data_IF_730855965803
#
_entry.id   IF_730855965803
#
_cell.length_a   1.000
_cell.length_b   1.000
_cell.length_c   1.000
_cell.angle_alpha   90.00
_cell.angle_beta   90.00
_cell.angle_gamma   90.00
#
_symmetry.space_group_name_H-M   'P 1'
#
loop_
_entity.id
_entity.type
_entity.pdbx_description
1 polymer ?
#
# COMPACT_ATOMS: atom_id res chain seq x y z
N UNK A 1 5.53 24.92 -44.69
CA UNK A 1 4.83 24.68 -43.42
C UNK A 1 6.03 24.05 -42.49
N UNK A 2 6.90 24.39 -41.70
CA UNK A 2 8.41 23.86 -40.76
C UNK A 2 7.54 23.21 -39.53
N UNK A 3 8.28 21.51 -39.62
CA UNK A 3 7.67 20.90 -39.11
C UNK A 3 8.49 20.91 -37.80
N UNK A 4 8.13 21.11 -36.79
CA UNK A 4 8.61 21.70 -35.01
C UNK A 4 9.20 19.93 -34.81
N UNK A 5 10.26 20.18 -33.96
CA UNK A 5 11.46 19.32 -33.94
C UNK A 5 10.55 18.45 -32.69
N UNK A 6 10.37 16.79 -32.87
CA UNK A 6 10.00 16.29 -32.16
C UNK A 6 10.82 16.89 -30.67
N UNK A 7 10.66 17.14 -29.74
CA UNK A 7 11.69 17.07 -28.24
C UNK A 7 11.25 15.64 -27.90
N UNK A 8 12.84 15.39 -27.59
CA UNK A 8 13.06 13.74 -27.43
C UNK A 8 13.36 14.54 -26.02
N UNK A 9 12.25 13.54 -25.42
CA UNK A 9 12.28 13.55 -23.69
C UNK A 9 13.49 13.75 -23.11
N UNK A 10 14.51 13.90 -22.51
CA UNK A 10 15.61 14.07 -21.38
C UNK A 10 15.54 12.81 -21.01
N UNK A 11 16.24 11.56 -20.86
CA UNK A 11 16.07 10.40 -20.08
C UNK A 11 16.75 10.92 -18.40
N UNK A 12 16.29 10.99 -17.45
CA UNK A 12 17.29 11.11 -16.37
C UNK A 12 17.97 10.22 -15.79
N UNK A 13 19.24 11.15 -15.28
CA UNK A 13 20.54 10.13 -14.98
C UNK A 13 20.35 9.42 -13.60
N UNK A 14 20.95 8.61 -13.47
CA UNK A 14 20.68 7.69 -12.07
C UNK A 14 20.61 8.92 -11.07
N UNK A 15 21.22 9.78 -10.49
CA UNK A 15 21.37 11.00 -9.34
C UNK A 15 19.90 11.72 -9.63
N UNK A 16 19.49 11.78 -10.40
CA UNK A 16 18.17 12.57 -10.41
C UNK A 16 17.41 11.52 -10.41
N UNK A 17 17.33 10.21 -11.17
CA UNK A 17 16.40 9.19 -10.20
C UNK A 17 15.90 9.07 -8.83
N UNK A 18 17.45 8.89 -7.95
CA UNK A 18 17.55 8.79 -6.70
C UNK A 18 16.92 9.98 -5.82
N UNK A 19 17.13 11.31 -5.86
CA UNK A 19 17.00 12.31 -5.80
C UNK A 19 15.63 12.45 -5.96
N UNK A 20 14.90 12.03 -6.60
CA UNK A 20 13.30 12.07 -6.73
C UNK A 20 12.92 10.71 -6.28
N UNK A 21 13.39 9.78 -6.23
CA UNK A 21 13.02 8.35 -5.07
C UNK A 21 13.23 9.04 -3.42
N UNK A 22 14.45 9.64 -2.79
CA UNK A 22 14.66 10.42 -1.71
C UNK A 22 13.05 11.08 -1.11
N UNK A 23 13.16 12.01 -2.37
CA UNK A 23 12.13 13.18 -1.82
C UNK A 23 10.29 12.32 -1.96
N UNK A 24 10.39 11.11 -2.81
CA UNK A 24 9.17 10.42 -2.77
C UNK A 24 9.19 9.69 -1.32
N UNK A 25 9.91 9.34 -0.86
CA UNK A 25 10.08 8.79 0.63
C UNK A 25 9.70 9.67 1.93
N UNK A 26 10.34 10.89 1.70
CA UNK A 26 10.15 12.09 2.51
C UNK A 26 8.71 12.37 2.61
N UNK A 27 8.06 12.41 1.19
CA UNK A 27 6.61 12.72 1.42
C UNK A 27 5.79 11.42 1.57
N UNK A 28 6.10 10.42 1.70
CA UNK A 28 5.30 8.91 2.34
C UNK A 28 5.29 9.10 3.70
N UNK A 29 6.89 9.42 4.32
CA UNK A 29 6.85 9.61 5.83
C UNK A 29 5.95 11.09 6.22
N UNK A 30 6.10 12.14 5.58
CA UNK A 30 4.61 13.42 6.17
C UNK A 30 3.89 12.72 5.94
N UNK A 31 3.14 12.35 5.09
CA UNK A 31 1.61 11.61 4.93
C UNK A 31 1.69 10.87 6.26
N UNK A 32 2.11 9.85 6.51
CA UNK A 32 2.02 9.05 7.35
C UNK A 32 2.01 9.62 8.83
N UNK A 33 2.67 10.11 8.76
CA UNK A 33 2.58 11.37 10.12
C UNK A 33 1.42 11.89 10.53
N UNK A 34 0.88 12.51 9.35
CA UNK A 34 -0.16 13.35 9.29
C UNK A 34 -1.90 12.62 9.21
N UNK A 35 -1.92 10.93 8.57
CA UNK A 35 -2.15 10.30 9.19
C UNK A 35 -2.35 9.44 10.46
N UNK A 36 -0.95 9.35 11.02
CA UNK A 36 -1.38 9.60 13.02
C UNK A 36 -1.93 10.33 13.61
N UNK A 37 -2.16 11.75 13.26
CA UNK A 37 -2.39 12.93 13.59
C UNK A 37 -4.06 12.91 13.09
N UNK A 38 -4.85 11.83 12.36
CA UNK A 38 -6.31 11.96 11.78
C UNK A 38 -6.06 12.57 11.13
N UNK A 39 -5.66 12.94 10.11
CA UNK A 39 -5.67 12.96 8.70
C UNK A 39 -5.77 12.17 8.11
N UNK A 40 -6.79 12.34 7.06
CA UNK A 40 -7.64 11.42 6.12
C UNK A 40 -6.83 11.33 4.75
N UNK A 41 -5.30 11.00 4.61
CA UNK A 41 -4.88 11.32 3.38
C UNK A 41 -3.84 10.36 2.85
N UNK A 42 -4.89 8.72 2.88
CA UNK A 42 -4.21 7.57 2.46
C UNK A 42 -3.89 7.70 1.08
N UNK A 43 -4.92 8.13 0.43
CA UNK A 43 -5.04 8.17 -1.59
C UNK A 43 -3.59 8.71 -1.54
N UNK A 44 -3.43 9.52 -1.33
CA UNK A 44 -1.72 10.51 -1.68
C UNK A 44 -0.68 9.45 -1.18
N UNK A 45 -0.97 8.69 -0.07
CA UNK A 45 0.53 7.78 0.29
C UNK A 45 0.50 6.50 -0.77
N UNK A 46 -0.79 6.10 -1.41
CA UNK A 46 -1.11 4.82 -1.87
C UNK A 46 -0.44 5.55 -3.38
N UNK A 47 -0.85 6.64 -3.95
CA UNK A 47 0.09 7.65 -5.18
C UNK A 47 1.48 6.93 -4.90
N UNK A 48 2.45 7.47 -3.75
CA UNK A 48 3.35 7.45 -3.82
C UNK A 48 4.10 6.11 -3.33
N UNK A 49 3.57 5.01 -2.93
CA UNK A 49 3.30 3.51 -3.07
C UNK A 49 4.16 3.25 -4.22
N UNK A 50 2.72 3.65 -5.39
CA UNK A 50 2.39 3.13 -6.54
C UNK A 50 3.65 3.44 -7.51
N UNK A 51 3.89 4.64 -7.16
CA UNK A 51 4.73 4.93 -7.83
C UNK A 51 6.30 4.82 -7.50
N UNK A 52 6.47 3.89 -6.28
CA UNK A 52 7.70 3.83 -5.92
C UNK A 52 8.29 2.55 -5.66
N UNK A 53 7.04 1.29 -6.18
CA UNK A 53 6.98 -0.02 -5.84
C UNK A 53 6.34 -0.63 -7.42
N UNK A 54 5.34 0.21 -7.93
CA UNK A 54 4.60 -0.96 -8.85
C UNK A 54 5.09 -0.10 -10.35
N UNK A 55 4.89 -1.44 -10.91
CA UNK A 55 5.93 -1.40 -12.40
C UNK A 55 3.92 -1.42 -13.00
N UNK A 56 4.37 -0.31 -13.98
CA UNK A 56 2.84 -0.44 -15.35
C UNK A 56 3.24 -1.18 -16.66
N UNK A 57 2.90 -2.42 -16.69
CA UNK A 57 3.74 -2.54 -18.08
C UNK A 57 2.93 -2.49 -19.33
N UNK A 58 1.85 -1.78 -19.21
CA UNK A 58 1.04 -1.50 -20.49
C UNK A 58 1.94 0.06 -20.81
N UNK A 59 1.93 0.90 -20.09
CA UNK A 59 2.48 1.87 -20.66
C UNK A 59 4.31 1.97 -20.88
N UNK A 60 5.13 1.15 -20.66
CA UNK A 60 6.63 1.14 -20.19
C UNK A 60 6.78 2.01 -18.76
N UNK A 61 5.61 2.12 -18.04
CA UNK A 61 6.19 3.27 -16.89
C UNK A 61 6.83 2.28 -16.33
N UNK A 62 8.23 2.03 -15.33
CA UNK A 62 8.75 1.30 -14.44
C UNK A 62 8.45 2.26 -12.98
N UNK A 63 8.51 1.71 -11.69
CA UNK A 63 8.73 2.39 -10.39
C UNK A 63 9.90 2.82 -10.32
N UNK A 64 9.85 3.43 -8.98
CA UNK A 64 11.25 3.97 -9.14
C UNK A 64 12.15 3.06 -8.33
N UNK A 65 12.07 1.84 -7.78
CA UNK A 65 12.81 0.70 -7.46
C UNK A 65 13.40 -0.17 -8.38
N UNK A 66 12.54 -0.44 -9.82
CA UNK A 66 13.16 -0.95 -11.00
C UNK A 66 13.85 0.11 -11.48
N UNK A 67 13.58 1.35 -11.69
CA UNK A 67 14.24 2.50 -12.98
C UNK A 67 16.01 2.36 -12.14
N UNK A 68 15.63 2.27 -10.07
CA UNK A 68 17.20 2.37 -9.98
C UNK A 68 17.74 0.94 -9.75
N UNK A 69 17.47 -0.60 -10.50
CA UNK A 69 18.17 -1.37 -10.53
C UNK A 69 17.97 -2.23 -9.13
N UNK A 70 17.10 -1.81 -8.14
CA UNK A 70 17.49 -2.29 -6.82
C UNK A 70 16.27 -3.29 -6.68
N UNK A 71 15.16 -2.88 -7.04
CA UNK A 71 14.11 -3.79 -6.69
C UNK A 71 14.03 -5.60 -6.60
N UNK A 72 14.63 -6.59 -7.13
CA UNK A 72 15.51 -7.04 -7.17
C UNK A 72 16.76 -8.27 -6.20
N UNK A 73 16.97 -6.86 -5.64
CA UNK A 73 18.18 -6.80 -4.86
C UNK A 73 17.87 -6.55 -3.24
N UNK A 74 16.74 -5.91 -3.19
CA UNK A 74 16.74 -5.12 -1.92
C UNK A 74 15.22 -5.91 -1.08
N UNK A 75 14.87 -6.42 0.08
CA UNK A 75 14.04 -7.09 0.56
C UNK A 75 13.16 -6.08 1.20
N UNK A 76 11.66 -6.16 1.32
CA UNK A 76 10.47 -5.99 2.00
C UNK A 76 10.40 -6.59 3.39
N UNK A 77 10.27 -5.56 4.53
CA UNK A 77 9.38 -6.25 5.44
C UNK A 77 7.52 -6.38 5.10
N UNK A 78 6.98 -7.57 5.22
CA UNK A 78 6.28 -7.96 5.69
C UNK A 78 5.49 -8.15 6.93
N UNK A 79 4.64 -6.98 7.55
CA UNK A 79 3.85 -7.58 9.05
C UNK A 79 2.71 -7.99 8.61
N UNK A 80 2.14 -8.93 7.28
CA UNK A 80 1.34 -9.37 7.31
C UNK A 80 0.89 -10.81 8.41
N UNK A 81 0.44 -10.59 8.86
CA UNK A 81 -0.46 -12.11 9.33
C UNK A 81 -0.48 -13.36 8.01
N UNK A 82 0.26 -14.67 8.68
CA UNK A 82 0.34 -15.96 7.63
C UNK A 82 -1.16 -16.05 7.16
N UNK A 83 -1.19 -16.33 5.89
CA UNK A 83 -2.41 -16.71 4.95
C UNK A 83 -2.42 -17.97 5.01
N UNK A 84 -3.72 -18.55 5.92
CA UNK A 84 -4.33 -19.86 5.80
C UNK A 84 -5.13 -20.15 5.03
N UNK A 85 -4.85 -21.00 3.66
CA UNK A 85 -6.05 -21.34 2.96
C UNK A 85 -7.19 -21.92 3.59
N UNK A 86 -7.20 -22.86 4.40
CA UNK A 86 -8.18 -23.30 5.11
C UNK A 86 -9.07 -22.57 6.35
N UNK A 87 -8.56 -21.41 6.34
CA UNK A 87 -9.31 -20.54 7.54
C UNK A 87 -10.69 -20.11 6.83
N UNK A 88 -11.74 -20.01 7.16
CA UNK A 88 -12.99 -20.32 7.17
C UNK A 88 -13.47 -18.45 7.04
N UNK A 89 -12.66 -18.10 8.17
CA UNK A 89 -13.03 -16.60 8.34
C UNK A 89 -12.15 -15.78 7.50
N UNK A 90 -12.60 -14.85 7.76
CA UNK A 90 -11.92 -13.26 7.02
C UNK A 90 -10.26 -13.42 7.53
N UNK A 91 -9.80 -12.83 6.62
CA UNK A 91 -8.32 -12.55 6.78
C UNK A 91 -8.01 -11.24 6.42
N UNK A 92 -7.58 -10.35 7.85
CA UNK A 92 -7.25 -9.13 7.81
C UNK A 92 -5.31 -9.53 8.33
N UNK A 93 -4.82 -9.13 7.31
CA UNK A 93 -3.03 -9.53 7.71
C UNK A 93 -2.69 -8.22 7.44
N UNK A 94 -3.06 -7.24 7.82
CA UNK A 94 -2.71 -5.88 7.62
C UNK A 94 -3.49 -4.88 8.70
N UNK A 95 -4.27 -5.10 9.41
CA UNK A 95 -4.87 -4.41 10.15
C UNK A 95 -5.37 -4.75 11.47
N UNK A 96 -5.30 -4.52 12.51
CA UNK A 96 -6.21 -5.17 13.83
C UNK A 96 -7.39 -4.21 14.07
N UNK A 97 -8.50 -4.96 14.61
CA UNK A 97 -9.34 -3.96 15.20
C UNK A 97 -9.28 -3.70 16.24
N UNK A 98 -9.47 -2.43 16.84
CA UNK A 98 -8.95 -1.96 17.81
C UNK A 98 -10.60 -1.61 18.49
N UNK A 99 -10.81 -1.45 20.13
CA UNK A 99 -12.26 -1.48 20.14
C UNK A 99 -11.91 -0.53 21.38
N UNK A 100 -12.87 0.90 21.47
CA UNK A 100 -12.74 1.46 22.71
C UNK A 100 -14.41 1.67 23.23
N UNK A 101 -14.48 2.79 24.51
CA UNK A 101 -15.44 3.26 24.53
C UNK A 101 -16.36 3.70 23.74
N UNK A 102 -15.53 4.67 22.30
CA UNK A 102 -16.45 5.56 21.57
C UNK A 102 -16.79 4.38 20.21
N UNK A 103 -16.30 3.30 20.36
CA UNK A 103 -16.44 2.21 19.24
C UNK A 103 -15.70 1.62 19.08
N UNK A 104 -15.31 1.17 17.62
CA UNK A 104 -14.36 0.13 17.11
C UNK A 104 -14.13 0.91 15.76
N UNK A 105 -12.76 1.10 15.24
CA UNK A 105 -12.10 1.06 14.13
C UNK A 105 -10.81 0.45 13.87
N UNK A 106 -10.37 0.04 12.28
CA UNK A 106 -9.32 -0.40 11.98
C UNK A 106 -8.10 -0.18 12.22
N UNK A 107 -6.88 -0.26 12.57
CA UNK A 107 -5.95 0.67 12.90
C UNK A 107 -4.74 -0.47 12.70
N UNK A 108 -3.67 0.76 11.89
CA UNK A 108 -2.37 -0.15 11.31
C UNK A 108 -1.57 -0.34 13.09
N UNK A 109 -1.55 -1.70 13.09
CA UNK A 109 -0.44 -2.17 13.99
C UNK A 109 1.16 -2.03 14.00
N UNK A 110 1.78 -1.26 12.68
CA UNK A 110 3.12 -0.77 12.59
C UNK A 110 4.46 -1.87 13.00
N UNK A 111 4.60 -1.84 14.02
CA UNK A 111 5.68 -2.47 14.95
C UNK A 111 5.37 -3.45 15.58
N UNK A 112 4.15 -3.00 15.97
CA UNK A 112 3.40 -4.15 17.12
C UNK A 112 2.84 -5.14 16.75
N UNK A 113 2.63 -5.44 15.13
CA UNK A 113 1.99 -6.77 15.09
C UNK A 113 2.55 -8.24 15.70
N UNK A 114 2.01 -8.60 16.17
CA UNK A 114 1.78 -10.33 17.04
C UNK A 114 2.63 -11.29 16.16
N UNK A 115 2.06 -10.93 15.28
CA UNK A 115 2.90 -12.69 14.10
C UNK A 115 4.19 -12.02 14.01
N UNK A 116 5.36 -11.20 14.23
CA UNK A 116 6.80 -10.76 13.64
C UNK A 116 6.33 -10.44 12.48
N UNK A 117 7.41 -10.26 11.54
CA UNK A 117 7.62 -9.37 10.56
C UNK A 117 8.86 -10.62 9.72
N UNK A 118 8.32 -10.94 8.26
CA UNK A 118 8.96 -11.46 7.69
C UNK A 118 10.34 -10.71 6.18
N UNK A 119 10.91 -10.89 5.94
CA UNK A 119 11.86 -10.05 4.65
C UNK A 119 11.30 -10.82 3.74
N UNK A 120 10.82 -10.21 2.29
CA UNK A 120 9.83 -10.63 0.90
C UNK A 120 10.71 -9.80 0.17
N UNK A 121 10.80 -10.57 -1.28
CA UNK A 121 11.51 -9.64 -2.63
C UNK A 121 10.26 -8.71 -3.02
N UNK A 122 10.27 -7.84 -3.45
CA UNK A 122 9.53 -6.76 -3.96
C UNK A 122 7.88 -7.47 -4.58
N UNK A 123 8.05 -8.18 -5.79
CA UNK A 123 7.34 -8.84 -6.34
C UNK A 123 6.37 -9.53 -5.14
N UNK A 124 7.02 -11.15 -4.29
CA UNK A 124 6.54 -11.71 -3.27
C UNK A 124 5.51 -10.29 -1.81
N UNK A 125 6.58 -9.53 -1.88
CA UNK A 125 5.51 -8.65 -0.98
C UNK A 125 5.08 -8.12 -1.76
N UNK A 126 4.68 -7.77 -3.21
CA UNK A 126 3.48 -7.01 -3.45
C UNK A 126 2.18 -7.95 -4.10
N UNK A 127 2.36 -9.63 -3.83
CA UNK A 127 1.78 -10.35 -4.09
C UNK A 127 1.01 -10.89 -3.01
N UNK A 128 1.31 -10.90 -2.10
CA UNK A 128 1.16 -11.77 -0.79
C UNK A 128 -0.49 -11.54 -0.54
N UNK A 129 -0.98 -12.27 -0.80
CA UNK A 129 -2.52 -11.70 0.09
C UNK A 129 -2.42 -11.29 1.41
N UNK A 130 -3.32 -10.16 1.42
CA UNK A 130 -3.40 -9.36 2.82
C UNK A 130 -4.82 -9.77 3.28
N UNK A 131 -5.88 -9.23 2.31
CA UNK A 131 -7.17 -9.42 2.48
C UNK A 131 -7.69 -10.13 1.87
N UNK A 132 -8.79 -10.82 3.06
CA UNK A 132 -9.56 -12.18 1.92
C UNK A 132 -10.92 -11.96 2.91
N UNK A 133 -12.60 -11.70 1.75
CA UNK A 133 -13.97 -11.47 2.86
C UNK A 133 -14.27 -12.39 1.86
N UNK A 134 -15.03 -13.45 1.89
CA UNK A 134 -15.32 -14.32 0.89
C UNK A 134 -14.97 -15.08 0.04
N UNK A 135 -15.47 -14.52 -1.52
CA UNK A 135 -14.74 -14.43 -2.76
C UNK A 135 -13.34 -13.93 -2.79
N UNK A 136 -13.30 -12.42 -2.30
CA UNK A 136 -12.97 -11.48 -2.55
C UNK A 136 -11.38 -11.50 -1.62
N UNK A 137 -10.32 -11.42 -2.66
CA UNK A 137 -9.24 -11.42 -2.25
C UNK A 137 -7.92 -10.39 -2.60
N UNK A 138 -7.28 -9.92 -1.74
CA UNK A 138 -6.35 -8.41 -2.14
C UNK A 138 -4.97 -9.27 -1.80
N UNK A 139 -4.57 -8.59 -2.51
CA UNK A 139 -2.79 -8.38 -2.60
C UNK A 139 -2.52 -7.11 -2.02
N UNK A 140 -1.20 -6.77 -1.51
CA UNK A 140 -0.83 -5.56 -1.09
C UNK A 140 -0.98 -4.81 -2.78
N UNK A 141 -0.51 -5.24 -3.63
CA UNK A 141 -0.52 -4.15 -5.00
C UNK A 141 -1.95 -3.94 -5.53
N UNK A 142 -2.83 -4.97 -5.48
CA UNK A 142 -4.65 -4.67 -5.55
C UNK A 142 -4.35 -3.73 -4.53
N UNK A 143 -4.35 -3.55 -3.38
CA UNK A 143 -5.10 -2.18 -2.20
C UNK A 143 -4.27 -1.24 -2.15
N UNK A 144 -2.63 -1.01 -3.25
CA UNK A 144 -2.43 -0.11 -3.43
C UNK A 144 -2.59 0.61 -4.64
N UNK A 145 -3.26 -0.18 -5.62
CA UNK A 145 -4.07 -0.03 -6.97
C UNK A 145 -5.05 0.80 -6.88
N UNK A 146 -6.11 -0.15 -5.74
CA UNK A 146 -7.25 0.50 -5.86
C UNK A 146 -7.60 2.10 -5.06
N UNK A 147 -6.78 2.12 -4.30
CA UNK A 147 -6.82 3.08 -3.94
C UNK A 147 -5.98 4.63 -4.85
N UNK A 148 -4.71 4.02 -5.23
CA UNK A 148 -4.22 5.46 -6.18
C UNK A 148 -4.78 5.49 -7.78
N UNK A 149 -5.82 4.68 -8.08
CA UNK A 149 -6.32 5.21 -9.43
C UNK A 149 -7.88 5.67 -9.19
N UNK A 150 -8.24 5.76 -8.44
CA UNK A 150 -9.68 6.06 -7.93
C UNK A 150 -9.98 7.78 -8.91
N UNK A 151 -8.94 8.23 -8.64
CA UNK A 151 -9.03 9.91 -9.36
C UNK A 151 -8.24 9.55 -10.79
N UNK A 152 -8.11 8.40 -11.58
CA UNK A 152 -7.37 8.57 -12.89
C UNK A 152 -8.50 8.24 -14.22
N UNK A 153 -10.30 8.21 -13.59
CA UNK A 153 -10.64 7.06 -14.58
C UNK A 153 -10.96 6.80 -16.54
N UNK A 154 -10.29 5.51 -16.17
CA UNK A 154 -10.58 4.46 -17.04
C UNK A 154 -9.78 3.59 -16.72
N UNK A 155 -10.61 2.50 -16.99
CA UNK A 155 -10.57 0.99 -17.05
C UNK A 155 -10.63 0.79 -15.62
N UNK A 156 -11.91 0.75 -14.89
CA UNK A 156 -11.72 -0.74 -13.99
C UNK A 156 -12.41 -1.95 -14.35
N UNK A 157 -11.84 -2.86 -14.32
CA UNK A 157 -12.33 -4.36 -14.36
C UNK A 157 -13.35 -4.62 -13.35
N UNK A 158 -14.80 -4.65 -13.64
CA UNK A 158 -16.19 -4.58 -12.82
C UNK A 158 -15.91 -5.52 -11.48
N UNK A 159 -15.57 -6.25 -11.39
CA UNK A 159 -15.02 -7.20 -10.51
C UNK A 159 -14.21 -6.83 -9.59
N UNK A 160 -13.14 -6.04 -10.12
CA UNK A 160 -12.44 -5.28 -9.10
C UNK A 160 -12.96 -3.81 -8.15
N UNK A 161 -13.94 -3.66 -8.74
CA UNK A 161 -14.85 -2.35 -7.81
C UNK A 161 -15.47 -3.42 -7.39
N UNK A 162 -16.50 -4.18 -7.74
CA UNK A 162 -17.27 -5.16 -6.45
C UNK A 162 -16.59 -5.20 -4.80
N UNK A 163 -15.28 -5.77 -5.35
CA UNK A 163 -14.34 -6.84 -4.01
C UNK A 163 -14.56 -5.09 -3.09
N UNK A 164 -13.77 -3.74 -3.89
CA UNK A 164 -13.50 -2.85 -3.43
C UNK A 164 -14.69 -2.17 -2.17
N UNK A 165 -15.84 -2.17 -3.28
CA UNK A 165 -16.99 -1.73 -2.82
C UNK A 165 -17.45 -2.88 -1.47
N UNK A 166 -17.40 -3.81 -1.59
CA UNK A 166 -17.77 -5.25 -0.39
C UNK A 166 -17.15 -4.99 0.88
N UNK A 167 -15.36 -4.54 0.36
CA UNK A 167 -14.88 -4.08 1.39
C UNK A 167 -14.87 -2.82 2.14
N UNK A 168 -14.97 -1.37 1.36
CA UNK A 168 -14.80 -0.45 1.80
C UNK A 168 -16.17 -0.12 2.74
N UNK A 169 -17.60 -0.79 1.71
CA UNK A 169 -18.57 -0.06 1.81
C UNK A 169 -20.02 -0.86 2.45
N UNK A 170 -19.45 -2.09 2.34
CA UNK A 170 -20.63 -2.97 2.38
C UNK A 170 -20.06 -3.68 3.46
N UNK A 171 -19.63 -3.57 4.45
CA UNK A 171 -18.66 -4.36 5.33
C UNK A 171 -18.12 -5.70 4.97
N UNK A 172 -17.83 -6.01 4.07
CA UNK A 172 -17.66 -7.77 3.56
C UNK A 172 -17.23 -8.63 4.25
N UNK A 173 -15.53 -7.79 5.49
CA UNK A 173 -15.27 -8.41 6.18
C UNK A 173 -15.79 -8.73 7.50
N UNK A 174 -17.14 -8.34 7.75
CA UNK A 174 -18.33 -8.84 8.84
C UNK A 174 -18.63 -8.06 10.40
N UNK A 175 -17.30 -7.36 10.24
CA UNK A 175 -16.87 -6.65 11.79
C UNK A 175 -18.50 -5.55 12.38
N UNK A 176 -19.08 -6.14 12.91
CA UNK A 176 -19.87 -5.20 13.63
C UNK A 176 -19.79 -5.18 15.16
N UNK A 177 -20.15 -3.60 16.05
CA UNK A 177 -20.45 -3.86 16.84
C UNK A 177 -21.96 -3.33 17.44
N UNK A 178 -22.37 -4.57 18.38
CA UNK A 178 -23.84 -4.17 18.76
C UNK A 178 -23.56 -3.00 20.40
N UNK A 179 -24.18 -1.87 20.44
CA UNK A 179 -24.16 -1.25 21.48
C UNK A 179 -25.70 -1.70 22.72
N UNK A 180 -25.34 -1.17 23.86
CA UNK A 180 -26.44 -1.78 25.23
C UNK A 180 -27.77 -1.25 24.35
N UNK A 181 -28.05 -0.18 23.48
CA UNK A 181 -29.31 0.30 23.29
C UNK A 181 -29.54 -0.53 21.64
N UNK A 182 -29.00 -1.33 21.50
CA UNK A 182 -29.34 -1.96 20.60
C UNK A 182 -28.84 -1.99 19.00
N UNK A 183 -28.35 -1.09 18.90
CA UNK A 183 -28.11 -0.50 17.88
C UNK A 183 -26.52 -1.21 17.31
N UNK A 184 -26.29 -1.52 15.89
CA UNK A 184 -25.23 -2.14 15.07
C UNK A 184 -24.92 -1.11 13.94
N UNK A 185 -23.34 -0.96 14.40
CA UNK A 185 -22.55 -0.24 13.61
C UNK A 185 -21.53 -1.08 13.27
N UNK A 186 -21.17 -0.73 11.39
CA UNK A 186 -20.38 -2.07 10.77
C UNK A 186 -18.70 -0.83 10.85
N UNK A 187 -17.72 -1.95 10.97
CA UNK A 187 -16.38 -1.43 11.56
C UNK A 187 -15.46 -0.66 10.27
N UNK A 188 -16.28 -0.59 8.94
CA UNK A 188 -15.79 0.44 7.95
C UNK A 188 -15.16 -0.09 7.05
N UNK A 189 -14.34 0.70 6.63
CA UNK A 189 -13.06 0.58 5.92
C UNK A 189 -11.93 0.63 5.92
N UNK A 190 -11.24 -0.85 5.88
CA UNK A 190 -9.66 -1.03 6.45
C UNK A 190 -8.75 -0.71 5.49
N UNK A 191 -9.02 0.03 4.13
CA UNK A 191 -7.94 0.64 3.55
C UNK A 191 -7.44 1.82 3.75
N UNK A 192 -7.71 2.90 4.40
CA UNK A 192 -6.76 3.54 5.34
C UNK A 192 -5.99 2.88 6.24
N UNK A 193 -6.13 2.42 6.98
CA UNK A 193 -5.32 1.40 7.93
C UNK A 193 -4.24 0.08 7.38
N UNK A 194 -4.82 -0.07 6.41
CA UNK A 194 -3.79 -1.35 5.57
C UNK A 194 -3.00 -0.43 4.39
N UNK A 195 -3.50 0.68 4.11
CA UNK A 195 -2.25 1.96 3.17
C UNK A 195 -1.24 2.48 4.51
N UNK A 196 -1.61 2.85 5.75
CA UNK A 196 -0.41 2.91 6.63
C UNK A 196 0.11 2.02 6.80
N UNK A 197 -0.39 1.02 7.16
CA UNK A 197 0.37 -0.20 7.42
C UNK A 197 1.30 -0.48 6.63
N UNK A 198 1.32 -0.72 4.93
CA UNK A 198 1.56 -0.89 3.84
C UNK A 198 2.92 0.48 3.39
N UNK A 199 2.60 1.73 4.42
CA UNK A 199 3.52 2.90 4.22
C UNK A 199 4.43 2.56 5.53
N UNK A 200 4.17 1.66 6.30
CA UNK A 200 5.51 1.54 7.21
C UNK A 200 6.61 0.60 6.70
N UNK A 201 5.81 -0.42 5.93
CA UNK A 201 6.49 -1.55 5.56
C UNK A 201 7.57 -0.75 4.41
N UNK A 202 7.25 0.05 3.71
CA UNK A 202 8.47 0.68 3.05
C UNK A 202 9.38 1.65 3.26
N UNK A 203 8.83 2.32 4.25
CA UNK A 203 9.61 3.33 4.88
C UNK A 203 10.59 2.52 5.85
N UNK A 204 10.53 1.21 6.47
CA UNK A 204 11.47 0.41 6.94
C UNK A 204 12.21 -0.35 5.74
N UNK A 205 12.00 -0.62 4.70
CA UNK A 205 12.52 -0.83 3.86
C UNK A 205 13.52 0.29 3.61
N UNK A 206 13.32 1.34 3.26
CA UNK A 206 13.92 2.43 3.17
C UNK A 206 16.38 2.92 3.84
N UNK A 207 15.08 2.62 5.09
CA UNK A 207 16.16 2.27 6.21
C UNK A 207 16.93 1.30 5.81
N UNK A 208 16.80 -0.08 5.68
CA UNK A 208 17.66 -0.72 5.49
C UNK A 208 18.26 -0.82 4.12
N UNK A 209 17.62 -0.25 3.07
CA UNK A 209 18.55 -0.21 1.69
C UNK A 209 19.68 1.13 2.00
N UNK A 210 19.85 1.76 3.07
CA UNK A 210 20.70 2.98 3.32
C UNK A 210 21.63 2.61 4.20
N UNK A 211 20.79 1.37 5.26
CA UNK A 211 21.84 0.56 5.99
C UNK A 211 22.89 -0.14 5.33
N UNK A 212 22.37 -0.80 4.37
CA UNK A 212 23.03 -1.76 3.24
C UNK A 212 23.96 -1.05 2.33
N UNK A 213 23.83 0.55 2.02
CA UNK A 213 24.61 1.01 1.23
C UNK A 213 24.07 0.79 -0.23
N UNK A 214 22.76 0.61 -1.14
CA UNK A 214 22.43 0.18 -2.14
C UNK A 214 22.66 1.39 -3.08
N UNK A 215 22.47 2.38 -2.40
CA UNK A 215 22.02 3.90 -2.76
C UNK A 215 23.61 4.44 -2.48
N UNK A 216 24.28 4.46 -2.20
CA UNK A 216 26.04 5.22 -1.48
C UNK A 216 26.59 5.17 -3.31
N UNK A 217 26.11 4.43 -4.41
CA UNK A 217 26.22 4.83 -5.77
C UNK A 217 25.86 5.49 -6.47
N UNK A 218 24.79 6.22 -5.75
CA UNK A 218 24.24 7.35 -6.16
C UNK A 218 23.79 8.74 -6.10
N UNK A 219 24.68 8.80 -4.73
CA UNK A 219 24.75 9.92 -3.54
C UNK A 219 25.51 10.92 -4.25
#
# INVERSE_FOLDING_TARGET
MVSKPQEEGRKKNAREIYVGYQRKIEQLERHALRFDEGEDNYDEMAVILRVLTIDKPSTQSRSMLSTLGIATKIRVLSTCSPFNPKNLMHTNGLVIQKFNSEGASYVAPLGDSVHGGHLLNVDDWLYEIVLKAREFVFTRGDVIKAIAEKEGGAHFDREYNEGHYQLAYANALGWSILYPDGTIENLGDPFPAAIRQIAFEVLKMDALVKAEGWLHNFS
#
